data_IF_573337719875
#
_entry.id   IF_573337719875
#
_cell.length_a   1.000
_cell.length_b   1.000
_cell.length_c   1.000
_cell.angle_alpha   90.00
_cell.angle_beta   90.00
_cell.angle_gamma   90.00
#
_symmetry.space_group_name_H-M   'P 1'
#
loop_
_entity.id
_entity.type
_entity.pdbx_description
1 polymer ?
#
# COMPACT_ATOMS: atom_id res chain seq x y z
N UNK A 1 -11.33 14.69 2.99
CA UNK A 1 -10.21 14.50 3.99
C UNK A 1 -11.10 15.75 5.35
N UNK A 2 -11.15 14.96 6.75
CA UNK A 2 -11.09 15.56 7.74
C UNK A 2 -10.43 15.87 8.74
N UNK A 3 -9.94 16.73 8.94
CA UNK A 3 -8.89 17.25 9.90
C UNK A 3 -9.58 17.94 10.90
N UNK A 4 -8.57 18.43 12.21
CA UNK A 4 -8.80 19.23 13.41
C UNK A 4 -7.66 19.74 14.07
N UNK A 5 -7.35 20.29 14.75
CA UNK A 5 -6.32 20.79 16.07
C UNK A 5 -7.28 20.45 17.28
N UNK A 6 -6.02 19.14 17.73
CA UNK A 6 -6.52 19.01 19.04
C UNK A 6 -5.48 18.76 20.14
N UNK A 7 -5.26 19.50 21.12
CA UNK A 7 -4.45 19.90 22.43
C UNK A 7 -2.95 20.44 21.46
N UNK A 8 -3.63 21.60 21.08
CA UNK A 8 -2.34 22.13 19.92
C UNK A 8 -1.61 21.20 18.59
N UNK A 9 -2.22 20.28 18.51
CA UNK A 9 -1.54 19.58 17.43
C UNK A 9 -2.72 19.31 16.15
N UNK A 10 -2.24 19.37 14.89
CA UNK A 10 -3.29 19.32 13.92
C UNK A 10 -3.12 17.56 13.91
N UNK A 11 -4.36 17.57 13.61
CA UNK A 11 -5.05 15.68 13.45
C UNK A 11 -5.48 15.65 11.83
N UNK A 12 -5.79 14.32 11.62
CA UNK A 12 -6.13 13.83 10.36
C UNK A 12 -7.05 12.63 11.26
N UNK A 13 -8.55 12.40 10.28
CA UNK A 13 -9.13 11.21 10.76
C UNK A 13 -8.83 10.29 9.35
N UNK A 14 -8.42 8.98 10.04
CA UNK A 14 -7.84 8.11 8.83
C UNK A 14 -9.06 6.97 8.94
N UNK A 15 -9.78 7.02 7.62
CA UNK A 15 -11.15 6.03 7.42
C UNK A 15 -10.85 4.63 7.78
N UNK A 16 -9.13 4.02 7.48
CA UNK A 16 -8.42 2.97 7.28
C UNK A 16 -8.57 2.13 9.29
N UNK A 17 -8.26 3.46 9.43
CA UNK A 17 -7.49 3.37 11.51
C UNK A 17 -8.81 3.45 11.59
N UNK A 18 -10.06 4.32 11.50
CA UNK A 18 -11.00 4.70 12.08
C UNK A 18 -10.75 5.91 13.60
N UNK A 19 -9.74 6.16 13.26
CA UNK A 19 -9.78 7.45 14.56
C UNK A 19 -8.54 8.45 13.87
N UNK A 20 -8.29 9.24 14.95
CA UNK A 20 -7.59 10.30 14.51
C UNK A 20 -5.84 10.13 15.20
N UNK A 21 -5.39 10.52 13.88
CA UNK A 21 -4.11 10.46 13.94
C UNK A 21 -3.02 11.59 13.68
N UNK A 22 -1.82 11.63 14.25
CA UNK A 22 -1.31 13.15 13.58
C UNK A 22 -0.87 13.61 12.59
N UNK A 23 -1.48 14.59 12.00
CA UNK A 23 -1.38 15.12 10.38
C UNK A 23 0.18 15.41 10.52
N UNK A 24 0.97 14.50 9.79
CA UNK A 24 1.93 15.05 9.38
C UNK A 24 2.47 14.62 7.54
N UNK A 25 3.26 15.97 6.84
CA UNK A 25 3.71 16.19 5.40
C UNK A 25 3.41 14.57 5.12
N UNK A 26 4.09 13.56 5.51
CA UNK A 26 4.30 12.00 5.03
C UNK A 26 2.72 11.34 5.31
N UNK A 27 1.95 11.50 6.39
CA UNK A 27 0.54 11.14 6.57
C UNK A 27 -0.49 11.74 5.47
N UNK A 28 -0.54 13.03 5.33
CA UNK A 28 -0.84 13.61 4.16
C UNK A 28 -0.92 12.79 2.79
N UNK A 29 0.24 12.59 2.53
CA UNK A 29 0.16 11.91 0.86
C UNK A 29 -0.44 10.55 0.77
N UNK A 30 -0.53 9.81 2.02
CA UNK A 30 -0.56 8.45 2.50
C UNK A 30 -2.18 8.78 2.35
N UNK A 31 -2.50 9.58 3.12
CA UNK A 31 -4.18 9.61 3.54
C UNK A 31 -4.69 10.23 1.56
N UNK A 32 -4.17 11.02 0.94
CA UNK A 32 -4.73 11.41 -0.48
C UNK A 32 -4.59 9.96 -1.33
N UNK A 33 -2.88 9.32 -0.96
CA UNK A 33 -2.99 8.32 -2.32
C UNK A 33 -3.79 7.37 -1.64
N UNK A 34 -4.32 6.72 -0.54
CA UNK A 34 -5.28 5.53 -0.47
C UNK A 34 -6.84 6.36 -0.88
N UNK A 35 -7.32 7.38 -0.97
CA UNK A 35 -8.40 7.69 -1.09
C UNK A 35 -8.55 7.62 -2.96
N UNK A 36 -7.69 8.16 -3.18
CA UNK A 36 -7.43 8.30 -4.99
C UNK A 36 -7.19 6.85 -5.73
N UNK A 37 -6.66 6.15 -4.93
CA UNK A 37 -6.75 4.27 -5.51
C UNK A 37 -7.74 3.87 -5.02
N UNK A 38 -8.93 4.19 -4.43
CA UNK A 38 -10.24 3.57 -4.06
C UNK A 38 -11.01 4.06 -4.90
N UNK A 39 -10.81 5.76 -5.34
CA UNK A 39 -12.07 6.56 -6.08
C UNK A 39 -11.72 6.48 -7.43
N UNK A 40 -10.32 6.56 -7.48
CA UNK A 40 -10.11 6.21 -9.59
C UNK A 40 -9.43 5.49 -10.10
N UNK A 41 -9.00 4.53 -9.30
CA UNK A 41 -7.80 3.67 -9.36
C UNK A 41 -8.77 1.99 -9.46
N UNK A 42 -9.59 2.01 -8.60
CA UNK A 42 -10.81 0.75 -8.30
C UNK A 42 -10.25 -0.31 -7.39
N UNK A 43 -9.11 0.39 -6.67
CA UNK A 43 -8.81 -0.42 -5.49
C UNK A 43 -10.20 -0.50 -4.40
N UNK A 44 -10.14 -1.89 -3.90
CA UNK A 44 -11.06 -2.25 -2.96
C UNK A 44 -11.01 -1.98 -1.74
N UNK A 45 -11.34 -1.04 -0.78
CA UNK A 45 -11.24 -0.06 0.41
C UNK A 45 -10.73 -0.90 1.31
N UNK A 46 -11.57 -2.08 1.61
CA UNK A 46 -11.51 -3.59 2.14
C UNK A 46 -10.16 -4.60 2.07
N UNK A 47 -9.80 -4.06 1.28
CA UNK A 47 -7.96 -4.80 1.06
C UNK A 47 -7.10 -4.16 1.06
N UNK A 48 -7.01 -3.11 1.40
CA UNK A 48 -6.30 -2.17 2.21
C UNK A 48 -5.63 -1.95 3.57
N UNK A 49 -4.81 -2.49 4.10
CA UNK A 49 -4.73 -2.19 5.42
C UNK A 49 -3.52 -1.26 5.25
N UNK A 50 -3.60 -0.56 6.56
CA UNK A 50 -2.95 1.03 6.66
C UNK A 50 -1.55 0.70 7.69
N UNK A 51 -0.56 0.70 7.90
CA UNK A 51 0.46 0.55 8.84
C UNK A 51 0.58 -0.92 8.99
N UNK A 52 0.86 -1.70 8.41
CA UNK A 52 1.10 -3.08 8.29
C UNK A 52 2.16 -3.62 8.05
N UNK A 53 2.47 -4.42 9.23
CA UNK A 53 3.87 -4.97 9.18
C UNK A 53 3.69 -6.60 8.21
N UNK A 54 4.42 -6.80 7.47
CA UNK A 54 4.73 -8.51 7.04
C UNK A 54 6.36 -9.27 7.22
N UNK A 55 6.00 -10.25 7.28
CA UNK A 55 7.22 -11.28 7.84
C UNK A 55 7.43 -11.90 6.90
N UNK A 56 8.42 -12.32 6.02
CA UNK A 56 9.05 -13.55 5.39
C UNK A 56 9.95 -14.18 6.46
N UNK A 57 10.50 -15.04 6.48
CA UNK A 57 11.07 -16.01 7.40
C UNK A 57 11.42 -14.54 8.15
N UNK A 58 13.16 -14.43 9.03
CA UNK A 58 13.22 -13.69 9.67
C UNK A 58 13.09 -12.18 9.27
N UNK A 59 12.94 -11.56 8.27
CA UNK A 59 12.49 -10.52 7.65
C UNK A 59 11.35 -9.96 7.84
N UNK A 60 10.88 -8.93 8.96
CA UNK A 60 10.00 -8.01 9.11
C UNK A 60 10.40 -6.81 8.64
N UNK A 61 8.85 -6.28 8.27
CA UNK A 61 9.23 -4.81 7.99
C UNK A 61 7.60 -4.22 7.96
N UNK A 62 7.43 -3.16 8.80
CA UNK A 62 6.03 -1.99 8.97
C UNK A 62 6.31 -1.70 7.83
N UNK A 63 5.14 -1.44 6.68
CA UNK A 63 4.89 -0.87 5.50
C UNK A 63 3.69 0.36 5.46
N UNK A 64 3.73 1.26 4.81
CA UNK A 64 2.90 2.37 5.07
C UNK A 64 1.37 1.68 4.77
N UNK A 65 1.55 0.95 3.71
CA UNK A 65 -0.02 0.36 3.64
C UNK A 65 0.26 -1.03 2.57
N UNK A 66 -0.23 -1.77 2.55
CA UNK A 66 -0.55 -2.93 1.92
C UNK A 66 -1.66 -3.58 1.15
N UNK A 67 -1.77 -3.39 0.29
CA UNK A 67 -3.23 -4.39 -0.77
C UNK A 67 -2.97 -5.54 -0.99
N UNK A 68 -3.84 -5.95 -0.35
CA UNK A 68 -4.70 -7.39 -0.64
C UNK A 68 -5.03 -8.09 -1.29
N UNK A 69 -4.87 -9.34 -2.49
CA UNK A 69 -5.80 -10.22 -2.72
C UNK A 69 -6.71 -11.18 -2.27
N UNK A 70 -7.89 -11.10 -2.86
CA UNK A 70 -8.31 -12.88 -2.49
C UNK A 70 -7.54 -14.00 -3.33
N UNK A 71 -6.92 -14.40 -2.73
CA UNK A 71 -6.82 -15.63 -3.68
C UNK A 71 -7.51 -16.91 -3.16
N UNK A 72 -8.72 -16.88 -4.42
CA UNK A 72 -9.53 -18.04 -4.26
C UNK A 72 -9.11 -19.29 -4.83
N UNK A 73 -8.01 -19.99 -3.61
CA UNK A 73 -7.94 -21.51 -4.40
C UNK A 73 -9.43 -21.97 -4.39
N UNK A 74 -9.51 -22.52 -5.54
CA UNK A 74 -10.65 -22.97 -5.91
C UNK A 74 -11.14 -24.53 -4.66
N UNK A 75 -12.38 -24.39 -3.85
CA UNK A 75 -12.96 -24.62 -2.98
C UNK A 75 -12.90 -25.96 -2.98
N UNK A 76 -12.15 -26.90 -2.80
CA UNK A 76 -12.70 -28.56 -2.23
C UNK A 76 -13.74 -28.55 -2.07
N UNK A 77 -14.90 -29.31 -2.60
CA UNK A 77 -16.23 -29.63 -2.00
C UNK A 77 -16.42 -29.77 -0.51
N UNK A 78 -15.19 -30.15 0.37
CA UNK A 78 -15.40 -30.27 1.26
C UNK A 78 -15.15 -29.43 2.74
N UNK A 79 -14.83 -28.15 2.36
CA UNK A 79 -14.96 -27.20 3.42
C UNK A 79 -15.70 -26.10 3.13
N UNK A 80 -17.07 -26.76 4.22
CA UNK A 80 -17.73 -25.73 4.40
C UNK A 80 -17.23 -24.58 5.11
N UNK A 81 -17.01 -23.35 4.82
CA UNK A 81 -16.52 -22.40 5.74
C UNK A 81 -15.30 -21.95 5.10
N UNK A 82 -16.16 -20.01 4.03
CA UNK A 82 -15.44 -19.62 3.39
C UNK A 82 -14.46 -18.78 3.92
N UNK A 83 -12.93 -19.38 4.08
CA UNK A 83 -11.90 -19.09 4.63
C UNK A 83 -11.55 -18.34 3.76
N UNK A 84 -11.59 -17.14 3.30
CA UNK A 84 -10.97 -15.62 2.33
C UNK A 84 -9.66 -16.03 2.71
N UNK A 85 -8.16 -16.66 1.75
CA UNK A 85 -7.15 -16.26 2.14
C UNK A 85 -6.61 -15.52 1.44
N UNK A 86 -6.26 -14.46 2.55
CA UNK A 86 -5.93 -13.13 1.62
C UNK A 86 -4.10 -13.00 1.93
N UNK A 87 -3.40 -12.79 0.34
CA UNK A 87 -1.86 -12.54 0.19
C UNK A 87 -1.70 -11.57 -0.40
N UNK A 88 -0.80 -10.70 0.57
CA UNK A 88 -0.11 -9.35 -0.46
C UNK A 88 0.15 -9.07 -1.49
N UNK A 89 -0.75 -8.59 -2.35
CA UNK A 89 -0.54 -8.34 -3.39
C UNK A 89 0.45 -6.96 -3.80
N UNK A 90 0.45 -6.22 -3.46
CA UNK A 90 0.91 -4.62 -3.73
C UNK A 90 1.39 -4.15 -2.15
N UNK A 91 2.77 -3.66 -2.00
CA UNK A 91 3.41 -2.88 -1.23
C UNK A 91 3.07 -1.31 -1.32
N UNK A 92 3.31 -0.45 -0.22
CA UNK A 92 3.16 0.67 -1.01
C UNK A 92 3.72 1.91 0.53
N UNK A 93 4.75 2.68 -0.21
CA UNK A 93 5.88 2.93 0.76
C UNK A 93 5.59 4.99 0.29
N UNK A 94 5.11 5.48 1.16
CA UNK A 94 4.80 7.18 0.91
C UNK A 94 5.71 8.04 1.87
N UNK A 95 6.35 9.16 1.24
CA UNK A 95 7.30 9.95 0.98
C UNK A 95 6.62 11.23 1.63
N UNK A 96 6.84 12.25 2.26
CA UNK A 96 6.47 13.39 2.40
C UNK A 96 7.07 14.22 0.62
N UNK A 97 6.52 15.12 0.26
CA UNK A 97 6.27 15.78 -0.82
C UNK A 97 7.81 16.57 -1.00
N UNK A 98 8.44 17.06 0.20
CA UNK A 98 9.67 17.79 -0.14
C UNK A 98 11.08 16.59 0.06
N UNK A 99 10.32 15.14 0.01
CA UNK A 99 11.46 14.01 -0.30
C UNK A 99 11.65 13.75 -2.11
N UNK A 100 12.30 13.75 -2.64
CA UNK A 100 12.41 13.45 -3.86
C UNK A 100 12.62 12.05 -3.80
N UNK A 101 11.84 11.71 -5.38
CA UNK A 101 11.99 9.46 -5.46
C UNK A 101 13.11 9.75 -6.42
N UNK A 102 14.32 9.69 -5.70
CA UNK A 102 15.56 9.31 -6.47
C UNK A 102 16.11 8.06 -7.10
N UNK A 103 16.61 7.27 -7.48
CA UNK A 103 17.37 6.35 -7.96
C UNK A 103 17.91 5.27 -6.84
N UNK A 104 18.06 5.65 -5.63
CA UNK A 104 18.80 5.16 -4.63
C UNK A 104 17.57 4.99 -4.11
N UNK A 105 16.20 5.88 -3.84
CA UNK A 105 15.35 5.36 -2.71
C UNK A 105 14.50 4.35 -3.52
N UNK A 106 14.60 4.52 -5.12
CA UNK A 106 13.99 3.05 -5.81
C UNK A 106 15.04 1.71 -5.52
N UNK A 107 15.91 1.81 -5.61
CA UNK A 107 16.78 0.90 -5.04
C UNK A 107 16.42 -0.06 -3.78
N UNK A 108 16.77 1.21 -3.18
CA UNK A 108 16.62 0.81 -1.47
C UNK A 108 15.14 0.01 -1.52
N UNK A 109 13.92 0.51 -1.73
CA UNK A 109 12.69 -0.24 -2.04
C UNK A 109 12.57 -1.04 -2.64
N UNK A 110 13.44 -1.64 -3.79
CA UNK A 110 13.31 -2.93 -4.73
C UNK A 110 13.73 -3.60 -3.76
N UNK A 111 14.77 -3.63 -3.47
CA UNK A 111 15.96 -4.27 -2.52
C UNK A 111 15.13 -4.93 -1.00
N UNK A 112 14.31 -4.26 -0.30
CA UNK A 112 13.63 -4.72 0.56
C UNK A 112 12.03 -5.27 0.37
N UNK A 113 11.53 -4.69 -0.96
CA UNK A 113 10.61 -5.63 -1.14
C UNK A 113 10.99 -6.79 -1.51
N UNK A 114 11.93 -6.87 -2.29
CA UNK A 114 12.43 -8.83 -2.79
C UNK A 114 12.73 -9.51 -1.97
N UNK A 115 13.21 -9.22 -0.64
CA UNK A 115 13.19 -9.79 0.99
C UNK A 115 11.93 -10.65 1.61
N UNK A 116 10.77 -9.39 0.77
CA UNK A 116 9.22 -9.78 1.37
C UNK A 116 8.65 -10.35 0.36
N UNK A 117 8.79 -11.02 -0.63
CA UNK A 117 8.38 -11.74 -1.42
C UNK A 117 6.99 -11.20 -2.06
N UNK A 118 6.82 -10.05 -1.68
CA UNK A 118 5.20 -9.25 -2.45
C UNK A 118 5.38 -8.44 -4.15
N UNK A 119 4.43 -9.32 -4.93
CA UNK A 119 4.52 -9.17 -6.43
C UNK A 119 4.87 -7.73 -7.05
N UNK A 120 4.15 -6.66 -6.27
CA UNK A 120 3.86 -5.00 -6.35
C UNK A 120 4.49 -4.27 -5.48
N UNK A 121 5.27 -3.19 -5.74
CA UNK A 121 5.75 -2.51 -4.83
C UNK A 121 4.85 -0.89 -5.31
N UNK A 122 4.99 0.48 -5.10
CA UNK A 122 4.17 1.50 -5.50
C UNK A 122 4.59 2.11 -4.46
N UNK A 123 5.31 3.54 -4.64
CA UNK A 123 6.67 4.42 -4.30
C UNK A 123 5.57 5.67 -4.56
N UNK A 124 5.49 6.53 -3.46
CA UNK A 124 4.78 7.54 -3.36
C UNK A 124 5.11 9.17 -2.80
N UNK A 125 5.15 10.04 -3.59
CA UNK A 125 5.68 11.53 -2.53
C UNK A 125 4.30 12.19 -2.71
N UNK A 126 3.34 11.99 -3.36
CA UNK A 126 2.48 13.00 -3.63
C UNK A 126 2.85 14.36 -5.48
N UNK A 127 3.63 13.81 -5.46
CA UNK A 127 4.00 14.63 -6.63
C UNK A 127 3.89 13.65 -7.71
N UNK A 128 4.83 12.63 -7.17
CA UNK A 128 5.53 11.72 -8.21
C UNK A 128 4.99 10.35 -7.46
N UNK A 129 4.96 9.77 -8.25
CA UNK A 129 4.34 7.80 -7.78
C UNK A 129 5.56 6.82 -9.28
N UNK A 130 6.20 5.96 -8.67
CA UNK A 130 6.69 4.60 -8.97
C UNK A 130 5.91 3.50 -9.25
N UNK A 131 5.75 2.64 -9.90
CA UNK A 131 5.15 1.46 -9.73
C UNK A 131 6.02 0.16 -10.67
N UNK A 132 6.79 -0.35 -9.40
CA UNK A 132 7.53 -1.37 -9.60
C UNK A 132 7.15 -3.16 -9.42
N UNK A 133 7.13 -3.75 -10.95
CA UNK A 133 6.58 -4.50 -11.27
C UNK A 133 7.88 -5.69 -11.94
N UNK A 134 7.51 -6.99 -11.81
CA UNK A 134 8.45 -7.96 -12.46
C UNK A 134 9.52 -7.82 -12.26
N UNK A 135 10.64 -7.88 -13.10
CA UNK A 135 12.16 -7.89 -12.38
C UNK A 135 12.77 -6.82 -12.47
N UNK A 136 12.27 -6.33 -11.23
CA UNK A 136 12.38 -4.86 -10.95
C UNK A 136 11.88 -3.40 -11.70
N UNK A 137 11.44 -3.82 -12.77
CA UNK A 137 11.25 -2.58 -13.50
C UNK A 137 10.09 -1.49 -12.75
N UNK A 138 10.11 -0.47 -13.30
CA UNK A 138 8.88 0.64 -12.38
C UNK A 138 9.16 1.10 -13.77
N UNK A 139 7.77 1.56 -13.69
CA UNK A 139 7.06 2.95 -14.60
C UNK A 139 6.56 3.81 -13.61
N UNK A 140 6.66 4.66 -14.13
CA UNK A 140 5.66 6.39 -13.39
C UNK A 140 4.22 6.05 -13.70
N UNK A 141 3.79 6.24 -12.65
CA UNK A 141 1.98 6.19 -12.10
C UNK A 141 1.59 5.60 -11.41
N UNK A 142 0.66 5.20 -11.61
CA UNK A 142 -0.49 4.31 -10.30
C UNK A 142 -1.29 3.67 -11.50
N UNK A 143 -0.51 1.81 -10.68
CA UNK A 143 -1.51 0.45 -11.79
C UNK A 143 -3.28 0.84 -10.93
N UNK A 144 -3.85 0.16 -11.94
CA UNK A 144 -5.17 0.32 -11.62
C UNK A 144 -5.27 -1.35 -10.84
N UNK A 145 -6.05 -1.21 -10.20
CA UNK A 145 -6.21 -2.91 -9.34
C UNK A 145 -6.56 -3.61 -10.04
N UNK A 146 -7.55 -3.97 -11.20
CA UNK A 146 -7.46 -5.10 -12.55
C UNK A 146 -6.20 -5.40 -12.91
N UNK A 147 -5.28 -4.42 -13.47
CA UNK A 147 -4.43 -4.68 -14.10
C UNK A 147 -3.32 -5.41 -12.93
N UNK A 148 -3.57 -5.16 -11.43
CA UNK A 148 -2.31 -5.85 -11.05
C UNK A 148 -3.08 -7.76 -10.66
N UNK A 149 -4.50 -7.63 -10.88
CA UNK A 149 -5.35 -9.06 -10.87
C UNK A 149 -4.71 -9.82 -11.81
N UNK A 150 -4.33 -9.17 -13.33
CA UNK A 150 -3.99 -9.57 -14.69
C UNK A 150 -2.91 -10.04 -14.82
N UNK A 151 -1.66 -9.89 -13.97
CA UNK A 151 -0.26 -9.82 -14.08
C UNK A 151 0.22 -11.27 -13.13
N UNK A 152 -0.64 -11.88 -12.87
CA UNK A 152 -0.31 -13.16 -11.74
C UNK A 152 -1.42 -14.56 -12.15
#
# INVERSE_FOLDING_TARGET
MRTRIYNGKEQIFCEWRKRWVRLTPEEWVRQQLLHRLVEDYGYPASLIAVEQAISVGETKKRCDAVVYANTSSSPSPKERGGVRFLSPLMIIECKAETVPLSQKTLDQAITYNRKLNVPHLLLCNGIQAFYVHGNNTYTPGIPRYADLLRGQ
#
